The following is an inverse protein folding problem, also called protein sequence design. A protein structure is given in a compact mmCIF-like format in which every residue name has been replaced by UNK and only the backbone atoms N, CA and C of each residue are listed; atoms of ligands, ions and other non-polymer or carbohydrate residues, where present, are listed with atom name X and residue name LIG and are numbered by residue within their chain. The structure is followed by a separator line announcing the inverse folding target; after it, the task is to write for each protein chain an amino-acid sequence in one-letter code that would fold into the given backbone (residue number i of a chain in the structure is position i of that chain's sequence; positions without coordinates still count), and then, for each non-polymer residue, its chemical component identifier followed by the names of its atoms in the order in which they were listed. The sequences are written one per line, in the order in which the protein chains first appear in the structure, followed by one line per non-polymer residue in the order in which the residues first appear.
data_IF_296015670075
#
_entry.id   IF_296015670075
#
_cell.length_a   1.000
_cell.length_b   1.000
_cell.length_c   1.000
_cell.angle_alpha   90.00
_cell.angle_beta   90.00
_cell.angle_gamma   90.00
#
_symmetry.space_group_name_H-M   'P 1'
#
loop_
_entity.id
_entity.type
_entity.pdbx_description
1 polymer ?
#
# COMPACT_ATOMS: atom_id res chain seq x y z
N UNK A 1 -35.39 30.13 13.01
CA UNK A 1 -34.69 28.90 12.99
C UNK A 1 -33.86 29.22 11.74
N UNK A 2 -32.46 28.89 11.50
CA UNK A 2 -31.01 29.64 10.66
C UNK A 2 -30.45 27.91 10.68
N UNK A 3 -30.38 27.72 9.56
CA UNK A 3 -30.13 26.29 8.89
C UNK A 3 -28.68 26.71 8.26
N UNK A 4 -27.63 26.82 8.54
CA UNK A 4 -26.65 26.65 7.58
C UNK A 4 -26.36 25.03 6.83
N UNK A 5 -25.54 24.98 5.87
CA UNK A 5 -25.45 23.79 4.74
C UNK A 5 -26.55 23.48 4.47
N UNK A 6 -27.85 24.04 4.04
CA UNK A 6 -29.14 23.85 3.71
C UNK A 6 -29.50 22.61 2.99
N UNK A 7 -28.28 22.10 1.84
CA UNK A 7 -28.52 21.15 0.99
C UNK A 7 -28.64 19.69 2.08
N UNK A 8 -27.85 19.69 3.33
CA UNK A 8 -27.95 18.44 4.04
C UNK A 8 -29.95 17.95 4.35
N UNK A 9 -30.77 19.02 3.65
CA UNK A 9 -32.26 18.41 4.25
C UNK A 9 -33.04 18.96 2.74
N UNK A 10 -32.07 18.82 1.72
CA UNK A 10 -32.91 18.45 0.52
C UNK A 10 -33.77 17.09 -0.20
N UNK A 11 -33.86 16.26 0.88
CA UNK A 11 -34.63 15.13 0.62
C UNK A 11 -35.83 15.17 1.55
N UNK A 12 -37.26 15.06 1.05
CA UNK A 12 -38.47 15.27 1.93
C UNK A 12 -38.64 13.89 3.03
N UNK A 13 -38.08 13.13 2.20
CA UNK A 13 -38.24 11.80 2.97
C UNK A 13 -37.50 11.78 4.14
N UNK A 14 -36.47 12.36 4.16
CA UNK A 14 -35.56 12.59 4.95
C UNK A 14 -35.99 12.82 6.59
N UNK A 15 -35.62 11.69 8.00
CA UNK A 15 -36.04 12.08 8.83
C UNK A 15 -36.11 13.48 9.57
N UNK A 16 -34.80 13.99 9.35
CA UNK A 16 -34.09 15.15 9.75
C UNK A 16 -34.95 16.50 9.31
N UNK A 17 -35.69 16.23 8.10
CA UNK A 17 -36.72 17.03 6.90
C UNK A 17 -38.07 17.44 7.94
N UNK A 18 -38.51 16.29 8.35
CA UNK A 18 -39.64 15.80 8.80
C UNK A 18 -40.00 16.76 10.21
N UNK A 19 -38.41 16.23 11.20
CA UNK A 19 -38.89 16.93 12.35
C UNK A 19 -38.54 18.10 12.60
N UNK A 20 -37.50 18.62 11.32
CA UNK A 20 -37.01 20.21 11.36
C UNK A 20 -38.59 20.82 11.22
N UNK A 21 -39.11 20.29 10.35
CA UNK A 21 -40.78 21.33 9.73
C UNK A 21 -41.51 21.02 10.93
N UNK A 22 -41.77 19.93 11.54
CA UNK A 22 -42.66 20.12 12.94
C UNK A 22 -42.45 21.08 13.94
N UNK A 23 -41.25 21.63 14.08
CA UNK A 23 -40.77 22.64 15.10
C UNK A 23 -41.55 24.32 14.43
N UNK A 24 -42.68 24.40 15.92
CA UNK A 24 -42.85 25.94 15.27
C UNK A 24 -41.84 27.19 15.56
N UNK A 25 -41.83 27.48 14.51
CA UNK A 25 -40.65 28.94 13.96
C UNK A 25 -41.12 30.11 13.29
N UNK A 26 -41.34 30.78 13.34
CA UNK A 26 -42.02 31.79 13.21
C UNK A 26 -40.79 32.69 11.72
N UNK A 27 -39.74 32.45 12.30
CA UNK A 27 -38.99 33.00 10.39
C UNK A 27 -38.29 31.68 10.41
N UNK A 28 -38.04 31.16 8.99
CA UNK A 28 -37.04 30.28 8.59
C UNK A 28 -35.81 30.53 7.49
N UNK A 29 -34.70 30.80 8.20
CA UNK A 29 -33.46 30.84 7.13
C UNK A 29 -32.84 29.83 6.86
N UNK A 30 -32.50 29.83 5.17
CA UNK A 30 -31.98 28.96 4.80
C UNK A 30 -30.42 29.21 4.57
N UNK A 31 -29.31 28.75 4.40
CA UNK A 31 -27.77 29.05 4.07
C UNK A 31 -27.46 28.14 2.95
N UNK A 32 -26.68 27.99 1.99
CA UNK A 32 -26.35 26.99 1.45
C UNK A 32 -25.22 27.28 0.21
N UNK A 33 -23.98 27.26 -0.29
CA UNK A 33 -23.25 27.60 -0.86
C UNK A 33 -23.36 27.10 -2.14
N UNK A 34 -24.24 26.11 -2.62
CA UNK A 34 -25.09 25.24 -3.80
C UNK A 34 -26.23 25.33 -3.87
N UNK A 35 -26.98 25.96 -4.34
CA UNK A 35 -28.64 26.49 -4.09
C UNK A 35 -29.36 25.12 -4.97
N UNK A 36 -28.73 24.55 -5.81
CA UNK A 36 -28.97 23.57 -6.84
C UNK A 36 -27.95 22.78 -7.36
N UNK A 37 -28.38 21.18 -7.07
CA UNK A 37 -27.04 20.48 -7.21
C UNK A 37 -28.09 19.43 -8.32
N UNK A 38 -29.56 18.76 -7.95
CA UNK A 38 -29.51 17.76 -9.16
C UNK A 38 -31.01 17.61 -10.07
N UNK A 39 -32.33 18.33 -8.92
CA UNK A 39 -33.87 18.27 -9.07
C UNK A 39 -34.73 19.12 -9.00
N UNK A 40 -35.39 19.67 -9.49
CA UNK A 40 -36.72 20.36 -9.47
C UNK A 40 -37.16 19.95 -8.14
N UNK A 41 -37.50 18.63 -7.53
CA UNK A 41 -37.73 18.32 -6.30
C UNK A 41 -36.98 18.17 -4.93
N UNK A 42 -35.92 18.89 -4.98
CA UNK A 42 -35.24 19.09 -4.30
C UNK A 42 -34.87 20.79 -3.71
N UNK A 43 -35.42 21.42 -5.01
CA UNK A 43 -35.45 22.80 -4.64
C UNK A 43 -37.23 23.10 -4.49
N UNK A 44 -37.92 22.21 -4.75
CA UNK A 44 -39.37 22.14 -3.86
C UNK A 44 -39.50 21.58 -2.46
N UNK A 45 -38.45 20.72 -2.17
CA UNK A 45 -38.15 20.54 -0.33
C UNK A 45 -37.82 21.90 0.27
N UNK A 46 -36.79 22.69 -0.37
CA UNK A 46 -36.44 23.81 0.24
C UNK A 46 -37.29 25.31 0.23
N UNK A 47 -38.29 24.95 -0.82
CA UNK A 47 -38.95 26.20 -0.70
C UNK A 47 -40.37 25.71 0.20
N UNK A 48 -40.98 24.62 0.05
CA UNK A 48 -41.81 24.68 1.23
C UNK A 48 -41.48 23.79 2.38
N UNK A 49 -40.08 23.89 2.82
CA UNK A 49 -39.41 24.00 3.92
C UNK A 49 -39.79 25.57 4.88
N UNK A 50 -39.44 26.30 3.85
CA UNK A 50 -39.56 28.08 4.08
C UNK A 50 -40.91 27.97 4.43
N UNK A 51 -41.81 27.96 3.06
CA UNK A 51 -42.96 28.28 3.04
C UNK A 51 -43.94 27.45 2.91
N UNK A 52 -44.74 26.41 4.12
CA UNK A 52 -45.26 25.09 3.61
C UNK A 52 -46.87 25.56 2.92
N UNK A 53 -47.39 26.36 3.55
CA UNK A 53 -49.06 26.67 3.03
C UNK A 53 -49.06 27.62 0.66
N UNK A 54 -47.34 28.04 1.08
CA UNK A 54 -47.96 28.42 -0.61
C UNK A 54 -47.35 27.27 -1.56
N UNK A 55 -46.54 26.35 -1.11
CA UNK A 55 -45.95 25.24 -1.25
C UNK A 55 -46.26 23.85 -1.02
N UNK A 56 -47.78 23.52 -1.11
CA UNK A 56 -48.20 22.05 -0.49
C UNK A 56 -48.18 21.20 -1.05
N UNK A 57 -48.50 21.03 -2.67
CA UNK A 57 -48.30 20.19 -3.53
C UNK A 57 -46.80 20.07 -4.23
N UNK A 58 -46.54 19.02 -4.16
CA UNK A 58 -45.45 19.15 -5.18
C UNK A 58 -45.78 18.58 -6.74
N UNK A 59 -47.39 17.83 -6.44
CA UNK A 59 -47.46 17.79 -8.26
C UNK A 59 -47.70 18.52 -8.83
N UNK A 60 -48.16 19.83 -7.99
CA UNK A 60 -48.74 20.83 -8.61
C UNK A 60 -47.67 21.71 -9.34
N UNK A 61 -46.50 22.00 -8.07
CA UNK A 61 -45.24 22.27 -8.76
C UNK A 61 -44.59 21.34 -9.50
N UNK A 62 -44.77 20.09 -9.72
CA UNK A 62 -44.24 19.67 -10.84
C UNK A 62 -44.95 20.01 -12.18
N UNK A 63 -46.05 19.90 -12.26
CA UNK A 63 -47.00 20.51 -13.37
C UNK A 63 -46.64 21.82 -13.74
N UNK A 64 -46.29 22.92 -13.15
CA UNK A 64 -46.50 24.00 -13.31
C UNK A 64 -44.85 24.42 -14.28
N UNK A 65 -43.38 23.23 -13.67
CA UNK A 65 -42.66 23.27 -14.14
C UNK A 65 -42.23 22.36 -15.12
N UNK A 66 -42.60 20.96 -15.32
CA UNK A 66 -42.73 19.69 -16.13
C UNK A 66 -43.46 19.38 -17.02
N UNK A 67 -44.47 19.70 -17.15
CA UNK A 67 -45.64 20.21 -18.18
C UNK A 67 -44.89 21.03 -19.32
N UNK A 68 -44.08 22.12 -18.59
CA UNK A 68 -43.80 23.09 -19.68
C UNK A 68 -41.76 22.74 -20.32
N UNK A 69 -41.51 21.65 -19.49
CA UNK A 69 -40.49 21.09 -19.87
C UNK A 69 -40.49 20.05 -20.73
N UNK A 70 -40.91 18.55 -20.24
CA UNK A 70 -41.72 17.94 -21.27
C UNK A 70 -42.12 17.73 -22.34
N UNK A 71 -43.37 19.00 -22.70
CA UNK A 71 -43.88 19.51 -23.91
C UNK A 71 -43.04 19.47 -25.19
N UNK A 72 -41.94 19.89 -25.13
CA UNK A 72 -40.85 20.52 -25.60
C UNK A 72 -39.80 19.40 -25.94
N UNK A 73 -39.64 17.96 -25.24
CA UNK A 73 -38.86 16.72 -25.73
C UNK A 73 -39.30 16.21 -27.71
N UNK A 74 -40.43 16.35 -27.68
CA UNK A 74 -41.22 16.54 -28.88
C UNK A 74 -40.58 17.20 -30.13
N UNK A 75 -39.89 18.50 -29.76
CA UNK A 75 -39.44 19.54 -30.58
C UNK A 75 -37.79 19.84 -29.88
N UNK A 76 -37.19 19.80 -31.13
CA UNK A 76 -35.82 20.21 -30.83
C UNK A 76 -35.76 21.37 -30.86
N UNK A 77 -36.53 22.67 -30.43
CA UNK A 77 -36.09 24.13 -30.06
C UNK A 77 -35.34 24.58 -29.36
N UNK A 78 -34.34 25.02 -29.03
CA UNK A 78 -33.36 25.89 -27.68
C UNK A 78 -34.91 26.39 -27.12
N UNK A 79 -34.58 25.56 -25.93
CA UNK A 79 -35.07 26.11 -24.45
C UNK A 79 -35.17 27.60 -24.45
N UNK A 80 -36.39 27.94 -24.51
CA UNK A 80 -37.07 29.52 -24.59
C UNK A 80 -36.94 30.21 -22.84
N UNK A 81 -35.49 31.07 -23.16
CA UNK A 81 -35.28 31.83 -22.13
C UNK A 81 -36.57 32.38 -21.33
N UNK A 82 -37.64 32.98 -22.31
CA UNK A 82 -38.90 33.33 -21.63
C UNK A 82 -39.59 32.81 -19.85
N UNK A 83 -39.18 31.18 -20.42
CA UNK A 83 -39.82 30.16 -19.13
C UNK A 83 -39.13 29.91 -17.42
N UNK A 84 -37.57 30.14 -18.50
CA UNK A 84 -36.33 30.10 -17.49
C UNK A 84 -36.45 31.88 -16.54
N UNK A 85 -36.99 32.57 -17.12
CA UNK A 85 -36.75 34.08 -16.68
C UNK A 85 -37.82 34.57 -15.80
N UNK A 86 -39.50 33.39 -16.15
CA UNK A 86 -40.53 33.79 -15.32
C UNK A 86 -40.45 32.38 -14.04
N UNK A 87 -39.27 31.80 -14.38
CA UNK A 87 -38.42 30.69 -13.02
C UNK A 87 -37.89 31.98 -11.88
N UNK A 88 -37.30 32.88 -12.92
CA UNK A 88 -36.25 33.17 -11.86
C UNK A 88 -37.12 34.43 -11.37
N UNK A 89 -37.89 34.95 -11.96
CA UNK A 89 -38.85 36.19 -11.70
C UNK A 89 -39.80 36.02 -9.96
N UNK A 90 -40.28 34.51 -9.88
CA UNK A 90 -40.55 33.59 -8.91
C UNK A 90 -39.83 33.47 -7.57
N UNK A 91 -38.43 33.37 -8.03
CA UNK A 91 -37.62 32.32 -6.99
C UNK A 91 -36.45 33.83 -6.52
N UNK A 92 -36.62 34.94 -7.28
CA UNK A 92 -35.77 36.09 -6.93
C UNK A 92 -36.37 36.84 -5.69
N UNK A 93 -37.41 36.61 -4.86
CA UNK A 93 -37.81 37.48 -3.37
C UNK A 93 -37.76 36.55 -2.83
N UNK A 94 -37.32 35.05 -2.82
CA UNK A 94 -37.12 33.78 -1.84
C UNK A 94 -35.61 33.09 -1.99
N UNK A 95 -34.83 34.14 -2.96
CA UNK A 95 -33.21 33.47 -3.09
C UNK A 95 -32.38 34.59 -2.99
N UNK A 96 -31.79 35.00 -2.33
CA UNK A 96 -30.15 36.10 -2.59
C UNK A 96 -29.24 35.06 -3.00
N UNK A 97 -29.14 35.19 -4.17
CA UNK A 97 -28.13 35.06 -4.93
C UNK A 97 -26.91 35.81 -5.64
N UNK A 98 -25.53 35.49 -4.77
CA UNK A 98 -24.56 36.74 -5.32
C UNK A 98 -23.35 35.39 -5.94
N UNK A 99 -22.64 36.00 -7.22
CA UNK A 99 -21.55 35.48 -7.34
C UNK A 99 -20.09 35.80 -7.34
N UNK A 100 -19.26 35.63 -6.67
CA UNK A 100 -18.27 35.72 -6.22
C UNK A 100 -17.11 36.63 -6.68
N UNK A 101 -17.16 37.37 -8.21
CA UNK A 101 -17.25 38.23 -8.94
C UNK A 101 -17.97 39.64 -8.70
N UNK A 102 -19.31 39.97 -8.12
CA UNK A 102 -20.09 40.62 -7.83
C UNK A 102 -19.32 41.19 -6.21
N UNK A 103 -18.74 40.35 -5.72
CA UNK A 103 -18.28 41.02 -4.28
C UNK A 103 -17.16 40.92 -3.66
N UNK A 104 -16.14 40.02 -4.75
CA UNK A 104 -14.59 40.00 -4.21
C UNK A 104 -14.07 40.46 -4.77
N UNK A 105 -13.29 41.96 -5.21
CA UNK A 105 -12.35 42.33 -6.61
C UNK A 105 -11.13 41.96 -6.22
N UNK A 106 -10.79 41.38 -4.62
CA UNK A 106 -9.30 41.67 -4.23
C UNK A 106 -8.64 40.18 -4.37
N UNK A 107 -9.71 38.71 -5.03
CA UNK A 107 -9.22 38.02 -4.90
C UNK A 107 -8.48 37.82 -6.78
N UNK A 108 -7.45 37.16 -7.23
CA UNK A 108 -7.03 36.45 -8.43
C UNK A 108 -8.13 35.48 -8.90
N UNK A 109 -7.92 35.57 -10.66
CA UNK A 109 -8.46 34.88 -11.10
C UNK A 109 -8.05 33.03 -10.83
N UNK A 110 -9.20 32.36 -10.85
CA UNK A 110 -8.92 31.26 -11.06
C UNK A 110 -8.66 30.16 -12.39
N UNK A 111 -7.95 29.60 -12.29
CA UNK A 111 -7.09 28.60 -13.60
C UNK A 111 -7.56 26.87 -13.23
N UNK A 112 -8.19 26.38 -14.26
CA UNK A 112 -8.33 25.12 -13.91
C UNK A 112 -7.35 24.47 -14.76
N UNK A 113 -6.45 23.47 -14.70
CA UNK A 113 -5.86 22.24 -15.60
C UNK A 113 -5.97 20.88 -15.52
N UNK A 114 -6.43 20.93 -16.71
CA UNK A 114 -6.91 18.83 -16.64
C UNK A 114 -5.83 17.93 -17.08
N UNK A 115 -5.43 17.49 -16.24
CA UNK A 115 -4.24 16.61 -16.48
C UNK A 115 -4.75 15.41 -16.50
N UNK A 116 -4.33 14.23 -17.67
CA UNK A 116 -4.84 13.17 -17.73
C UNK A 116 -3.78 11.80 -17.50
N UNK A 117 -4.37 11.17 -16.38
CA UNK A 117 -3.54 10.07 -16.09
C UNK A 117 -3.60 8.80 -16.98
N UNK A 118 -2.49 7.95 -17.15
CA UNK A 118 -2.87 6.52 -18.11
C UNK A 118 -2.85 5.34 -16.54
N UNK A 119 -3.25 4.60 -17.11
CA UNK A 119 -3.37 3.58 -15.84
C UNK A 119 -1.92 2.52 -15.51
N UNK A 120 -1.99 2.47 -14.75
CA UNK A 120 -0.38 1.55 -14.71
C UNK A 120 -0.45 -0.31 -15.23
N UNK A 121 0.39 -0.84 -15.23
CA UNK A 121 -0.11 -2.15 -15.85
C UNK A 121 -0.71 -3.06 -14.66
N UNK A 122 -0.31 -2.75 -13.40
CA UNK A 122 -1.17 -3.61 -12.35
C UNK A 122 -2.93 -3.22 -12.39
N UNK A 123 -3.19 -1.82 -12.33
CA UNK A 123 -4.61 -1.30 -12.65
C UNK A 123 -4.81 -1.68 -13.94
N UNK A 124 -4.38 -1.50 -15.19
CA UNK A 124 -5.09 -2.43 -16.37
C UNK A 124 -5.17 -4.07 -16.11
N UNK A 125 -4.84 -4.67 -15.34
CA UNK A 125 -5.28 -5.75 -15.51
C UNK A 125 -6.33 -5.98 -14.62
N UNK A 126 -5.73 -5.50 -13.21
CA UNK A 126 -7.14 -5.42 -12.33
C UNK A 126 -8.78 -5.04 -12.91
N UNK A 127 -8.24 -3.44 -13.91
CA UNK A 127 -9.61 -3.16 -14.31
C UNK A 127 -10.27 -4.41 -15.50
N UNK A 128 -9.46 -4.82 -16.52
CA UNK A 128 -10.03 -5.99 -17.29
C UNK A 128 -10.47 -7.04 -16.53
N UNK A 129 -9.55 -7.47 -14.84
CA UNK A 129 -10.41 -8.70 -14.70
C UNK A 129 -11.83 -8.46 -14.29
N UNK A 130 -11.85 -6.83 -14.06
CA UNK A 130 -13.13 -6.46 -13.28
C UNK A 130 -14.22 -6.56 -14.66
N UNK A 131 -13.95 -5.52 -15.71
CA UNK A 131 -14.26 -5.76 -16.88
C UNK A 131 -15.15 -7.04 -17.29
N UNK A 132 -13.78 -8.36 -16.98
CA UNK A 132 -14.62 -9.90 -17.70
C UNK A 132 -15.70 -10.35 -16.60
N UNK A 133 -15.46 -9.67 -15.14
CA UNK A 133 -16.33 -10.10 -13.99
C UNK A 133 -17.92 -9.60 -14.52
N UNK A 134 -18.01 -8.93 -15.20
CA UNK A 134 -19.53 -8.50 -15.94
C UNK A 134 -19.60 -9.01 -17.16
N UNK A 135 -20.14 -10.18 -16.86
CA UNK A 135 -20.88 -10.59 -18.31
C UNK A 135 -21.54 -10.29 -18.88
N UNK A 136 -21.85 -9.99 -20.06
CA UNK A 136 -22.87 -9.11 -20.89
C UNK A 136 -24.06 -9.66 -20.58
N UNK A 137 -24.29 -10.86 -20.07
CA UNK A 137 -25.77 -11.31 -20.07
C UNK A 137 -26.25 -10.97 -18.89
N UNK A 138 -25.82 -10.71 -17.72
CA UNK A 138 -26.16 -10.48 -16.57
C UNK A 138 -26.73 -9.01 -16.75
N UNK A 139 -25.95 -8.32 -17.75
CA UNK A 139 -26.75 -6.81 -17.86
C UNK A 139 -27.83 -6.99 -18.94
N UNK A 140 -27.32 -7.75 -19.88
CA UNK A 140 -28.92 -7.80 -20.84
C UNK A 140 -30.03 -8.36 -20.25
N UNK A 141 -29.97 -9.16 -19.22
CA UNK A 141 -31.03 -9.95 -18.54
C UNK A 141 -31.95 -8.70 -17.35
N UNK A 142 -31.16 -7.94 -17.37
CA UNK A 142 -31.41 -6.75 -16.67
C UNK A 142 -32.52 -5.82 -17.14
N UNK A 143 -32.29 -5.73 -18.52
CA UNK A 143 -32.75 -4.77 -19.30
C UNK A 143 -34.18 -5.29 -20.01
N UNK A 144 -34.07 -6.50 -19.82
CA UNK A 144 -35.57 -7.18 -20.49
C UNK A 144 -36.29 -8.21 -19.77
N UNK A 145 -36.67 -8.32 -18.22
CA UNK A 145 -37.63 -8.61 -17.29
C UNK A 145 -38.06 -7.51 -16.02
N UNK A 146 -39.20 -6.68 -16.26
CA UNK A 146 -39.83 -5.80 -15.55
C UNK A 146 -40.37 -6.73 -13.90
N UNK A 147 -39.65 -7.84 -13.10
CA UNK A 147 -40.25 -8.33 -12.50
C UNK A 147 -39.28 -8.56 -11.25
N UNK A 148 -39.24 -7.42 -10.54
CA UNK A 148 -39.30 -7.38 -9.19
C UNK A 148 -37.42 -7.50 -8.28
N UNK A 149 -36.61 -8.36 -9.46
CA UNK A 149 -35.64 -8.47 -9.09
C UNK A 149 -34.37 -7.57 -9.79
N UNK A 150 -34.88 -6.39 -10.41
CA UNK A 150 -34.60 -4.96 -10.85
C UNK A 150 -33.74 -4.74 -9.31
N UNK A 151 -33.85 -4.27 -8.23
CA UNK A 151 -33.39 -3.59 -7.29
C UNK A 151 -31.94 -4.12 -6.86
N UNK A 152 -31.78 -5.41 -6.97
CA UNK A 152 -30.64 -6.62 -6.45
C UNK A 152 -29.49 -6.13 -7.84
N UNK A 153 -30.11 -6.48 -8.57
CA UNK A 153 -29.38 -6.09 -10.29
C UNK A 153 -28.56 -4.22 -10.32
N UNK A 154 -29.58 -3.77 -10.00
CA UNK A 154 -28.83 -2.39 -9.84
C UNK A 154 -27.77 -1.73 -8.85
N UNK A 155 -28.20 -2.37 -7.59
CA UNK A 155 -26.74 -2.17 -6.45
C UNK A 155 -25.51 -2.86 -6.48
N UNK A 156 -25.86 -3.76 -7.22
CA UNK A 156 -24.68 -4.50 -7.79
C UNK A 156 -23.76 -3.78 -9.14
N UNK A 157 -24.53 -3.22 -10.07
CA UNK A 157 -23.93 -2.40 -10.97
C UNK A 157 -23.35 -0.84 -10.26
N UNK A 158 -23.93 -0.36 -9.55
CA UNK A 158 -23.44 0.83 -8.42
C UNK A 158 -22.11 0.52 -7.56
N UNK A 159 -22.06 -0.69 -7.09
CA UNK A 159 -20.92 -1.41 -5.95
C UNK A 159 -19.39 -1.48 -7.85
N UNK A 160 -20.44 -1.63 -8.65
CA UNK A 160 -18.95 -2.17 -10.02
C UNK A 160 -18.21 -0.94 -9.94
N UNK A 161 -19.27 0.70 -10.34
CA UNK A 161 -18.63 1.54 -10.38
C UNK A 161 -17.96 1.86 -9.84
N UNK A 162 -18.42 2.10 -8.20
CA UNK A 162 -17.26 2.39 -7.56
C UNK A 162 -15.89 1.39 -6.66
N UNK A 163 -15.66 0.11 -7.38
CA UNK A 163 -14.58 -0.56 -7.49
C UNK A 163 -13.99 -0.42 -8.79
N UNK A 164 -14.78 0.31 -9.89
CA UNK A 164 -13.76 0.93 -10.82
C UNK A 164 -12.95 2.47 -10.68
N UNK A 165 -13.94 3.37 -9.92
CA UNK A 165 -13.22 3.95 -9.40
C UNK A 165 -12.28 3.99 -8.19
N UNK A 166 -12.39 2.76 -7.42
CA UNK A 166 -11.13 2.69 -6.08
C UNK A 166 -9.91 2.03 -7.07
N UNK A 167 -9.83 1.02 -8.54
CA UNK A 167 -8.75 0.48 -9.21
C UNK A 167 -8.36 1.69 -9.56
N UNK A 168 -8.96 2.96 -10.29
CA UNK A 168 -8.49 4.08 -10.85
C UNK A 168 -7.51 4.93 -9.84
N UNK A 169 -8.52 5.23 -8.73
CA UNK A 169 -7.37 5.94 -7.42
C UNK A 169 -6.23 5.25 -7.28
N UNK A 170 -6.47 3.76 -6.69
CA UNK A 170 -5.21 3.31 -6.00
C UNK A 170 -5.43 1.24 -6.30
N UNK A 171 -4.62 0.39 -6.28
CA UNK A 171 -5.34 -0.97 -7.18
C UNK A 171 -5.38 -1.53 -5.29
N UNK A 172 -4.25 -1.07 -4.37
CA UNK A 172 -4.48 -1.29 -2.76
C UNK A 172 -6.05 -1.34 -2.15
N UNK A 173 -6.53 -0.27 -2.60
CA UNK A 173 -7.88 -0.13 -2.13
C UNK A 173 -8.76 -1.13 -2.40
N UNK A 174 -8.72 -1.77 -3.65
CA UNK A 174 -9.38 -2.84 -4.38
C UNK A 174 -8.75 -4.10 -3.32
N UNK A 175 -7.32 -4.27 -3.83
CA UNK A 175 -6.72 -5.61 -3.27
C UNK A 175 -5.52 -5.36 -2.91
N UNK A 176 -5.33 -5.24 -1.28
CA UNK A 176 -3.32 -4.75 -1.07
C UNK A 176 -2.73 -6.03 -1.54
N UNK A 177 -1.36 -5.92 -1.65
CA UNK A 177 -0.51 -6.70 -1.71
C UNK A 177 0.15 -7.12 -0.33
N UNK A 178 -0.38 -8.64 -0.33
CA UNK A 178 0.23 -9.06 1.39
C UNK A 178 1.61 -9.47 0.72
N UNK A 179 2.09 -9.49 2.29
CA UNK A 179 3.77 -9.88 2.69
C UNK A 179 3.86 -11.61 2.68
N UNK A 180 4.96 -11.08 1.58
CA UNK A 180 5.10 -12.66 1.25
C UNK A 180 6.49 -13.43 2.05
N UNK A 181 6.50 -14.29 2.75
CA UNK A 181 7.70 -14.78 3.43
C UNK A 181 7.47 -16.19 2.80
N UNK A 182 9.54 -16.39 2.72
CA UNK A 182 9.59 -18.13 2.21
C UNK A 182 8.68 -18.99 3.22
N UNK A 183 8.75 -19.87 2.53
CA UNK A 183 7.49 -21.18 3.75
C UNK A 183 9.13 -21.79 4.53
N UNK A 184 8.83 -21.70 5.62
CA UNK A 184 9.78 -22.07 6.77
C UNK A 184 9.10 -23.66 7.34
N UNK A 185 9.86 -24.38 6.93
CA UNK A 185 9.87 -25.82 7.78
C UNK A 185 10.73 -26.05 8.84
N UNK A 186 10.22 -26.68 9.92
CA UNK A 186 11.27 -27.18 10.79
C UNK A 186 11.74 -28.46 10.46
N UNK A 187 13.35 -28.07 10.76
CA UNK A 187 14.01 -29.56 10.88
C UNK A 187 13.35 -30.21 11.13
N UNK A 188 13.48 -31.76 11.03
CA UNK A 188 13.61 -33.05 11.89
C UNK A 188 14.78 -32.80 12.71
N UNK A 189 14.18 -32.98 13.89
CA UNK A 189 15.39 -33.45 15.24
C UNK A 189 16.27 -34.92 15.00
N UNK A 190 17.06 -34.89 14.97
CA UNK A 190 18.15 -36.31 15.24
C UNK A 190 17.86 -36.16 16.87
N UNK A 191 17.33 -37.46 17.23
CA UNK A 191 17.92 -37.85 18.97
C UNK A 191 18.71 -38.88 18.90
N UNK A 192 20.09 -38.39 19.21
CA UNK A 192 21.40 -39.20 19.80
C UNK A 192 21.33 -39.22 21.21
N UNK A 193 21.16 -40.44 21.65
CA UNK A 193 21.18 -40.90 23.11
C UNK A 193 22.20 -40.41 23.52
N UNK A 194 22.41 -40.40 25.38
CA UNK A 194 23.52 -39.91 25.86
C UNK A 194 24.38 -40.46 25.44
N UNK A 195 24.38 -41.64 25.59
CA UNK A 195 25.75 -42.73 25.86
C UNK A 195 26.88 -42.51 24.70
N UNK A 196 26.09 -42.31 23.39
CA UNK A 196 26.71 -42.10 22.27
C UNK A 196 28.23 -40.79 22.34
N UNK A 197 26.65 -39.88 22.40
CA UNK A 197 26.97 -38.28 22.67
C UNK A 197 28.24 -38.22 23.92
N UNK A 198 28.02 -38.92 24.86
CA UNK A 198 29.41 -38.40 25.48
C UNK A 198 30.57 -39.27 25.64
N UNK A 199 30.11 -40.90 25.61
CA UNK A 199 31.61 -41.81 25.29
C UNK A 199 31.68 -42.17 23.87
N UNK A 200 30.86 -42.16 22.99
CA UNK A 200 31.53 -42.79 21.69
C UNK A 200 32.52 -41.67 20.88
N UNK A 201 32.30 -40.49 21.56
CA UNK A 201 32.50 -38.40 20.70
C UNK A 201 33.71 -38.66 21.44
N UNK A 202 33.66 -38.65 22.60
CA UNK A 202 35.05 -38.71 23.65
C UNK A 202 35.80 -40.01 23.43
N UNK A 203 36.03 -41.26 22.93
CA UNK A 203 36.47 -42.01 22.62
C UNK A 203 37.08 -41.81 21.19
N UNK A 204 36.69 -41.10 20.27
CA UNK A 204 36.78 -40.40 18.95
C UNK A 204 38.16 -39.43 19.20
N UNK A 205 37.71 -38.37 20.19
CA UNK A 205 38.59 -37.43 20.71
C UNK A 205 38.87 -37.19 22.21
N UNK A 206 39.35 -38.60 22.14
CA UNK A 206 40.72 -38.59 22.99
C UNK A 206 41.60 -37.57 23.56
N UNK A 207 41.26 -36.69 24.57
CA UNK A 207 42.25 -35.85 24.98
C UNK A 207 44.00 -36.07 25.31
N UNK A 208 43.98 -37.10 25.54
CA UNK A 208 45.04 -37.89 25.76
C UNK A 208 45.97 -38.23 24.62
N UNK A 209 45.55 -39.01 23.76
CA UNK A 209 45.80 -38.81 22.14
C UNK A 209 45.77 -37.84 21.55
N UNK A 210 45.03 -36.76 21.77
CA UNK A 210 45.23 -35.21 20.63
C UNK A 210 46.62 -34.90 21.30
N UNK A 211 46.68 -34.40 22.86
CA UNK A 211 47.78 -33.97 23.61
C UNK A 211 49.41 -34.50 23.28
N UNK A 212 49.07 -36.30 22.91
CA UNK A 212 50.33 -36.82 22.21
C UNK A 212 50.51 -36.73 21.47
N UNK A 213 49.78 -36.74 20.25
CA UNK A 213 50.28 -36.83 18.98
C UNK A 213 50.10 -34.99 18.52
N UNK A 214 49.40 -34.11 19.19
CA UNK A 214 50.17 -32.90 18.39
C UNK A 214 50.59 -31.83 19.40
N UNK A 215 50.99 -32.03 20.58
CA UNK A 215 52.16 -31.82 21.24
C UNK A 215 53.15 -31.90 21.82
N UNK A 216 53.43 -33.27 21.95
CA UNK A 216 54.53 -34.14 22.78
C UNK A 216 55.33 -34.41 21.54
N UNK A 217 54.39 -34.79 20.29
CA UNK A 217 55.09 -36.24 19.13
C UNK A 217 54.57 -35.18 17.76
N UNK A 218 53.94 -34.10 17.91
CA UNK A 218 54.06 -32.85 16.90
C UNK A 218 55.26 -32.88 16.30
N UNK A 219 55.78 -32.80 14.85
CA UNK A 219 56.36 -32.09 14.30
C UNK A 219 57.06 -30.62 14.34
N UNK A 220 55.62 -29.86 13.95
CA UNK A 220 55.45 -28.63 13.64
C UNK A 220 54.86 -28.06 15.29
N UNK A 221 55.54 -28.59 16.65
CA UNK A 221 55.43 -27.84 17.57
C UNK A 221 57.13 -26.73 17.66
N UNK A 222 56.62 -25.68 18.42
CA UNK A 222 57.64 -24.81 18.59
C UNK A 222 58.96 -25.08 18.49
N UNK A 223 58.51 -25.42 19.71
CA UNK A 223 60.15 -25.79 20.16
C UNK A 223 61.05 -26.79 19.39
N UNK A 224 60.42 -28.01 18.75
CA UNK A 224 61.33 -28.99 17.63
C UNK A 224 61.68 -27.97 16.52
N UNK A 225 60.90 -27.17 16.10
CA UNK A 225 61.06 -26.47 14.83
C UNK A 225 61.88 -25.45 15.50
N UNK A 226 62.16 -25.10 16.30
CA UNK A 226 63.52 -23.97 17.10
C UNK A 226 64.38 -24.31 16.89
N UNK A 227 64.59 -25.86 17.73
CA UNK A 227 65.76 -26.53 18.07
C UNK A 227 66.80 -26.95 16.47
N UNK A 228 65.27 -27.50 15.61
CA UNK A 228 66.24 -28.30 14.15
C UNK A 228 66.68 -26.72 13.50
N UNK A 229 66.18 -25.80 13.46
CA UNK A 229 66.76 -24.32 13.10
C UNK A 229 67.94 -23.79 13.37
N UNK A 230 68.18 -23.88 14.92
CA UNK A 230 69.22 -23.37 15.30
C UNK A 230 70.14 -24.40 16.60
N UNK A 231 70.64 -25.78 16.01
CA UNK A 231 71.31 -26.43 16.71
C UNK A 231 72.08 -25.78 17.79
N UNK A 232 72.54 -25.84 19.22
CA UNK A 232 73.32 -25.54 20.52
C UNK A 232 74.39 -26.32 19.92
N UNK A 233 74.83 -27.51 19.85
CA UNK A 233 75.88 -28.23 19.75
C UNK A 233 76.69 -28.31 18.22
N UNK A 234 76.79 -27.39 17.40
CA UNK A 234 77.88 -27.32 16.57
C UNK A 234 79.41 -26.73 16.89
N UNK A 235 80.15 -27.37 17.22
CA UNK A 235 81.65 -27.10 17.27
C UNK A 235 82.55 -27.31 16.23
N UNK A 236 81.50 -27.61 14.90
CA UNK A 236 82.81 -27.52 13.68
C UNK A 236 81.95 -26.97 12.55
N UNK A 237 81.99 -26.06 12.20
CA UNK A 237 81.63 -25.21 11.31
C UNK A 237 81.38 -25.00 9.36
N UNK A 238 81.71 -26.65 9.28
CA UNK A 238 81.95 -27.09 7.80
C UNK A 238 81.14 -28.55 7.29
N UNK A 239 80.19 -28.88 8.41
CA UNK A 239 79.21 -30.07 7.74
C UNK A 239 77.36 -29.31 7.16
N UNK A 240 77.21 -29.01 5.77
CA UNK A 240 76.18 -28.91 5.51
C UNK A 240 75.05 -29.49 6.09
N UNK A 241 74.68 -29.19 7.01
CA UNK A 241 73.24 -30.42 7.97
C UNK A 241 72.30 -29.93 7.09
N UNK A 242 71.28 -30.38 6.07
CA UNK A 242 70.44 -30.37 5.54
C UNK A 242 68.97 -30.31 6.50
N UNK A 243 68.75 -29.30 7.16
CA UNK A 243 67.42 -29.03 7.91
C UNK A 243 66.06 -29.01 7.25
N UNK A 244 65.24 -29.78 7.61
CA UNK A 244 63.86 -29.88 6.65
C UNK A 244 63.21 -28.15 6.95
N UNK A 245 63.25 -27.81 7.70
CA UNK A 245 62.65 -26.36 8.19
C UNK A 245 63.35 -25.47 8.07
N UNK A 246 64.73 -25.50 7.09
CA UNK A 246 65.24 -24.15 6.76
C UNK A 246 64.80 -23.45 6.38
N UNK A 247 63.80 -23.66 4.52
CA UNK A 247 63.16 -23.16 3.97
C UNK A 247 62.13 -21.89 4.53
N UNK A 248 61.38 -22.76 5.55
CA UNK A 248 60.56 -21.38 6.84
C UNK A 248 61.56 -20.58 7.03
N UNK A 249 62.61 -20.14 7.26
CA UNK A 249 63.66 -18.83 7.81
C UNK A 249 62.98 -17.56 6.60
N UNK A 250 62.45 -17.88 5.33
CA UNK A 250 62.37 -17.84 4.08
C UNK A 250 61.46 -17.31 3.67
N UNK A 251 60.02 -18.15 4.83
CA UNK A 251 58.66 -17.59 4.16
C UNK A 251 57.89 -16.66 5.01
N UNK A 252 59.01 -15.40 5.32
CA UNK A 252 58.35 -14.51 6.06
C UNK A 252 57.53 -14.74 7.63
N UNK A 253 57.37 -15.74 7.48
CA UNK A 253 56.07 -16.15 8.79
C UNK A 253 56.88 -17.06 9.97
N UNK A 254 56.41 -16.03 11.08
CA UNK A 254 57.05 -16.52 12.14
C UNK A 254 57.01 -18.14 12.56
N UNK A 255 57.70 -19.01 13.57
CA UNK A 255 57.64 -20.41 14.20
C UNK A 255 56.45 -20.64 14.81
N UNK A 256 55.78 -19.65 15.29
CA UNK A 256 54.66 -19.81 16.06
C UNK A 256 53.45 -19.81 15.16
N UNK A 257 53.33 -18.90 14.23
CA UNK A 257 52.43 -18.94 13.23
C UNK A 257 52.11 -20.26 12.45
N UNK A 258 53.40 -20.55 12.28
CA UNK A 258 53.53 -21.69 11.14
C UNK A 258 53.07 -22.50 12.12
N UNK A 259 53.44 -22.82 13.43
CA UNK A 259 53.12 -24.00 14.22
C UNK A 259 51.16 -23.83 14.66
N UNK A 260 51.12 -22.66 14.55
CA UNK A 260 49.59 -22.46 14.31
C UNK A 260 48.86 -22.72 12.78
N UNK A 261 49.34 -22.08 11.93
CA UNK A 261 48.56 -22.80 10.66
C UNK A 261 48.88 -24.19 10.94
N UNK A 262 49.73 -25.11 11.17
CA UNK A 262 49.51 -26.05 10.99
C UNK A 262 48.67 -27.26 12.14
N UNK A 263 48.75 -27.06 13.12
CA UNK A 263 48.14 -27.38 14.26
C UNK A 263 46.35 -27.15 14.21
N UNK A 264 46.74 -26.17 14.50
CA UNK A 264 44.38 -25.90 14.25
C UNK A 264 44.17 -25.74 12.89
N UNK A 265 42.74 -25.87 13.17
CA UNK A 265 41.94 -25.66 12.34
C UNK A 265 42.01 -24.97 10.87
N UNK A 266 41.23 -25.37 9.78
CA UNK A 266 40.92 -24.43 8.79
C UNK A 266 40.90 -22.95 8.42
N UNK A 267 40.19 -22.35 9.81
CA UNK A 267 40.16 -20.91 10.21
C UNK A 267 41.12 -20.53 9.86
N UNK A 268 42.05 -21.37 10.87
CA UNK A 268 43.08 -20.35 11.33
C UNK A 268 44.31 -20.01 9.74
N UNK A 269 44.03 -21.31 8.89
CA UNK A 269 44.93 -21.30 7.62
C UNK A 269 43.73 -20.38 7.02
N UNK A 270 42.81 -19.76 6.71
CA UNK A 270 41.89 -18.81 6.44
C UNK A 270 42.17 -17.75 6.62
N UNK A 271 42.37 -17.19 8.02
CA UNK A 271 43.11 -15.81 8.29
C UNK A 271 44.28 -15.23 7.96
N UNK A 272 45.35 -16.74 8.46
CA UNK A 272 46.47 -16.82 7.74
C UNK A 272 47.28 -16.10 6.10
N UNK A 273 45.81 -17.32 4.82
CA UNK A 273 45.67 -16.60 3.67
C UNK A 273 45.40 -15.63 3.76
N UNK A 274 44.25 -14.73 4.40
CA UNK A 274 43.91 -13.35 4.08
C UNK A 274 45.36 -12.47 4.44
N UNK A 275 45.58 -12.62 5.86
CA UNK A 275 47.00 -11.75 5.76
C UNK A 275 47.98 -11.76 4.94
N UNK A 276 48.29 -12.96 4.66
CA UNK A 276 49.46 -13.29 3.48
C UNK A 276 48.79 -12.26 1.98
N UNK A 277 47.70 -12.42 1.83
CA UNK A 277 47.19 -11.75 0.70
C UNK A 277 47.20 -10.53 0.85
N UNK A 278 47.19 -9.73 1.48
CA UNK A 278 46.79 -8.70 2.19
C UNK A 278 48.69 -7.99 1.84
N UNK A 279 49.53 -8.79 2.85
CA UNK A 279 51.05 -8.45 2.21
C UNK A 279 51.19 -8.32 1.34
N UNK A 280 51.01 -9.49 0.29
CA UNK A 280 51.49 -9.63 -1.09
C UNK A 280 51.07 -7.98 -2.02
N UNK A 281 50.07 -7.59 -1.36
CA UNK A 281 49.70 -6.28 -2.32
C UNK A 281 50.78 -4.68 -1.70
N UNK A 282 51.23 -4.94 -0.49
CA UNK A 282 51.85 -4.14 0.51
C UNK A 282 53.87 -3.82 -0.57
#
# INVERSE_FOLDING_TARGET
MVLDEAQAIKSTSSVRWKILLGFNCRNRLLLTGTPIQNSMAELWALLHFIMPTLFDSHEEFNEWFSKDIESHAENKSVIDEKHLSRLHKILKPFMLRRVKKDVENELSDKIEILVYCPLTQRQKLLYQNLRKKISIDDLMQSSSTVSSHSQSATSSLMNLVMQFRKVCNHPDLFEKREVKSPFFSKSILYFLPKLLFREGLLYLNSEEKQRLSLNTFGIFHPYYIHQNLFPQDVSDRYELVDNCFSFMRFTGLSIGEISQIFLCGLLTRWMAAYLMWKFAYR
#
